data_IF_141638396685
#
_entry.id   IF_141638396685
#
_cell.length_a   1.000
_cell.length_b   1.000
_cell.length_c   1.000
_cell.angle_alpha   90.00
_cell.angle_beta   90.00
_cell.angle_gamma   90.00
#
_symmetry.space_group_name_H-M   'P 1'
#
loop_
_entity.id
_entity.type
_entity.pdbx_description
1 polymer ?
#
# COMPACT_ATOMS: atom_id res chain seq x y z
N UNK A 1 14.30 -15.14 15.35
CA UNK A 1 13.60 -14.47 13.71
C UNK A 1 14.17 -15.63 13.07
N UNK A 2 12.68 -16.68 12.28
CA UNK A 2 12.99 -17.33 11.60
C UNK A 2 13.30 -17.10 10.03
N UNK A 3 13.75 -17.00 8.43
CA UNK A 3 13.81 -17.08 7.43
C UNK A 3 13.89 -17.79 6.27
N UNK A 4 12.99 -17.98 5.73
CA UNK A 4 12.92 -19.67 4.39
C UNK A 4 12.89 -19.00 3.42
N UNK A 5 13.63 -19.43 2.66
CA UNK A 5 13.33 -18.79 0.81
C UNK A 5 13.00 -20.61 -0.10
N UNK A 6 11.85 -20.74 -0.55
CA UNK A 6 11.56 -20.84 -1.37
C UNK A 6 11.82 -20.82 -3.26
N UNK A 7 11.40 -21.11 -4.15
CA UNK A 7 11.91 -20.86 -5.78
C UNK A 7 10.67 -19.70 -5.68
N UNK A 8 9.86 -19.28 -5.15
CA UNK A 8 8.85 -18.68 -5.31
C UNK A 8 8.36 -17.22 -4.07
N UNK A 9 8.58 -18.15 -3.00
CA UNK A 9 8.13 -17.25 -1.46
C UNK A 9 8.74 -17.20 -0.67
N UNK A 10 9.34 -16.34 -0.13
CA UNK A 10 9.75 -16.11 1.67
C UNK A 10 8.77 -15.81 2.75
N UNK A 11 9.06 -16.80 3.43
CA UNK A 11 8.74 -17.38 4.62
C UNK A 11 9.28 -16.53 6.17
N UNK A 12 8.80 -15.34 6.56
CA UNK A 12 9.37 -14.84 7.73
C UNK A 12 8.94 -15.44 8.80
N UNK A 13 9.33 -15.16 9.85
CA UNK A 13 8.64 -15.75 11.48
C UNK A 13 9.29 -15.15 12.50
N UNK A 14 8.74 -13.86 13.25
CA UNK A 14 9.74 -13.38 14.69
C UNK A 14 8.23 -13.86 16.05
N UNK A 15 8.48 -13.43 16.51
CA UNK A 15 8.26 -13.93 18.03
C UNK A 15 6.47 -13.47 18.02
N UNK A 16 6.03 -12.58 17.05
CA UNK A 16 4.43 -12.23 17.32
C UNK A 16 3.91 -11.93 15.73
N UNK A 17 4.78 -12.57 14.67
CA UNK A 17 4.37 -12.49 13.00
C UNK A 17 4.67 -13.65 12.61
N UNK A 18 4.12 -14.32 11.57
CA UNK A 18 4.48 -15.16 10.56
C UNK A 18 4.28 -14.53 9.15
N UNK A 19 4.72 -14.65 8.23
CA UNK A 19 4.48 -13.95 6.82
C UNK A 19 5.03 -14.63 5.66
N UNK A 20 4.51 -13.97 4.68
CA UNK A 20 4.81 -14.64 3.63
C UNK A 20 4.84 -13.62 2.57
N UNK A 21 5.82 -13.82 1.80
CA UNK A 21 5.83 -12.88 0.49
C UNK A 21 6.20 -13.69 -0.51
N UNK A 22 5.72 -12.98 -1.59
CA UNK A 22 5.57 -13.83 -2.92
C UNK A 22 6.76 -13.16 -3.88
N UNK A 23 7.67 -13.57 -3.97
CA UNK A 23 8.69 -13.64 -5.53
C UNK A 23 8.17 -13.34 -6.81
N UNK A 24 7.17 -14.70 -7.02
CA UNK A 24 6.79 -15.07 -8.47
C UNK A 24 4.54 -14.89 -8.27
N UNK A 25 4.45 -14.81 -9.17
CA UNK A 25 3.28 -14.24 -9.19
C UNK A 25 2.59 -13.04 -8.38
N UNK A 26 1.49 -13.39 -8.57
CA UNK A 26 0.77 -12.20 -7.62
C UNK A 26 0.51 -12.54 -6.25
N UNK A 27 1.53 -12.27 -5.53
CA UNK A 27 1.34 -9.90 -4.86
C UNK A 27 1.83 -9.81 -4.75
N UNK A 28 3.05 -8.62 -4.81
CA UNK A 28 3.69 -7.19 -4.29
C UNK A 28 3.49 -7.63 -2.88
N UNK A 29 4.52 -6.91 -1.94
CA UNK A 29 4.33 -6.52 -0.81
C UNK A 29 4.30 -7.90 0.01
N UNK A 30 3.14 -7.64 1.20
CA UNK A 30 3.23 -9.48 1.92
C UNK A 30 1.95 -9.61 1.75
N UNK A 31 2.21 -11.18 0.85
CA UNK A 31 1.09 -12.13 0.51
C UNK A 31 -0.12 -12.41 1.62
N UNK A 32 0.81 -12.83 2.79
CA UNK A 32 -0.28 -13.07 4.27
C UNK A 32 0.51 -12.56 5.63
N UNK A 33 0.05 -12.40 6.50
CA UNK A 33 -0.12 -11.86 7.44
C UNK A 33 -1.13 -12.66 8.85
N UNK A 34 -0.50 -13.52 9.86
CA UNK A 34 -0.90 -14.01 10.82
C UNK A 34 -0.07 -13.18 12.42
N UNK A 35 -0.83 -12.92 12.85
CA UNK A 35 -1.03 -12.41 14.74
C UNK A 35 -0.54 -14.11 15.40
N UNK A 36 0.56 -13.92 15.78
CA UNK A 36 0.92 -15.77 16.64
C UNK A 36 0.27 -15.03 18.36
N UNK A 37 0.20 -13.55 18.52
CA UNK A 37 -0.57 -13.54 19.96
C UNK A 37 -2.21 -14.06 19.92
N UNK A 38 -2.82 -13.37 18.87
CA UNK A 38 -4.61 -14.17 18.91
C UNK A 38 -4.48 -14.78 17.91
N UNK A 39 -3.76 -15.40 16.99
CA UNK A 39 -4.17 -16.10 15.60
C UNK A 39 -4.96 -15.42 14.28
N UNK A 40 -4.89 -14.19 14.75
CA UNK A 40 -5.81 -13.54 13.33
C UNK A 40 -5.32 -13.43 12.29
N UNK A 41 -5.74 -13.21 11.60
CA UNK A 41 -4.84 -12.92 9.80
C UNK A 41 -5.52 -12.08 9.62
N UNK A 42 -4.87 -11.16 8.59
CA UNK A 42 -5.00 -10.45 7.46
C UNK A 42 -6.85 -11.11 6.48
N UNK A 43 -7.37 -10.42 6.21
CA UNK A 43 -8.78 -10.81 5.47
C UNK A 43 -8.64 -10.54 3.95
N UNK A 44 -7.40 -10.13 3.51
CA UNK A 44 -7.80 -9.79 1.94
C UNK A 44 -6.75 -10.61 0.99
N UNK A 45 -6.23 -10.17 0.17
CA UNK A 45 -5.25 -10.76 -1.10
C UNK A 45 -3.74 -10.50 -1.04
N UNK A 46 -3.65 -9.86 0.07
CA UNK A 46 -1.90 -9.21 0.42
C UNK A 46 -1.65 -7.54 1.00
N UNK A 47 -0.98 -7.04 1.64
CA UNK A 47 -0.90 -6.00 2.49
C UNK A 47 0.73 -5.37 1.67
N UNK A 48 0.05 -4.29 1.61
CA UNK A 48 1.07 -3.22 0.55
C UNK A 48 1.12 -3.76 -0.77
N UNK A 49 0.32 -3.62 -1.45
CA UNK A 49 0.17 -3.82 -2.78
C UNK A 49 0.73 -3.07 -3.76
N UNK A 50 1.74 -3.14 -4.23
CA UNK A 50 1.55 -1.70 -5.50
C UNK A 50 1.45 -2.36 -6.76
N UNK A 51 0.25 -1.43 -7.45
CA UNK A 51 0.21 -1.40 -9.07
C UNK A 51 0.98 -1.03 -9.95
N UNK A 52 0.89 0.68 -10.09
CA UNK A 52 1.18 1.23 -10.89
C UNK A 52 1.60 2.69 -10.98
N UNK A 53 2.21 3.70 -12.01
CA UNK A 53 2.47 4.92 -11.91
C UNK A 53 0.92 5.71 -12.42
N UNK A 54 0.86 6.56 -11.92
CA UNK A 54 -0.23 7.77 -12.37
C UNK A 54 0.36 9.01 -12.19
N UNK A 55 -0.78 9.83 -13.25
CA UNK A 55 -0.56 10.99 -13.01
C UNK A 55 -2.38 11.32 -13.07
N UNK A 56 -2.89 12.88 -12.76
CA UNK A 56 -4.14 12.81 -13.00
C UNK A 56 -4.60 13.69 -14.37
N UNK A 57 -5.37 13.02 -14.86
CA UNK A 57 -5.84 13.77 -16.32
C UNK A 57 -6.82 12.64 -16.74
N UNK A 58 -7.44 12.86 -18.21
CA UNK A 58 -8.06 12.39 -18.96
C UNK A 58 -7.55 12.00 -20.28
N UNK A 59 -7.13 10.98 -20.56
CA UNK A 59 -6.43 10.65 -21.98
C UNK A 59 -7.34 10.35 -23.04
N UNK A 60 -9.26 10.25 -23.00
CA UNK A 60 -9.81 9.56 -23.71
C UNK A 60 -9.60 10.38 -25.55
N UNK A 61 -9.21 11.19 -25.30
CA UNK A 61 -8.86 12.40 -26.90
C UNK A 61 -7.41 12.11 -27.11
N UNK A 62 -6.50 11.33 -26.13
CA UNK A 62 -4.99 11.29 -26.09
C UNK A 62 -4.51 10.31 -27.42
N UNK A 63 -3.43 10.41 -28.29
CA UNK A 63 -2.97 9.51 -29.20
C UNK A 63 -2.18 8.39 -29.03
N UNK A 64 -3.12 7.83 -27.78
CA UNK A 64 -2.19 6.19 -27.19
C UNK A 64 -3.23 5.24 -27.28
N UNK A 65 -2.70 4.22 -27.24
CA UNK A 65 -3.28 2.86 -28.00
C UNK A 65 -4.73 2.79 -26.31
N UNK A 66 -6.08 2.34 -26.64
CA UNK A 66 -7.16 1.73 -25.50
C UNK A 66 -6.56 1.37 -24.65
N UNK A 67 -5.72 0.08 -24.63
CA UNK A 67 -5.14 -1.02 -23.97
C UNK A 67 -4.14 0.27 -22.88
N UNK A 68 -3.74 1.35 -23.03
CA UNK A 68 -2.93 2.14 -22.38
C UNK A 68 -3.81 3.47 -21.81
N UNK A 69 -4.73 3.54 -22.09
CA UNK A 69 -6.24 4.46 -21.63
C UNK A 69 -6.55 3.79 -19.98
N UNK A 70 -6.67 5.20 -18.88
CA UNK A 70 -6.76 4.92 -17.71
C UNK A 70 -8.55 4.58 -17.74
N UNK A 71 -9.18 3.69 -17.51
CA UNK A 71 -10.93 3.33 -17.59
C UNK A 71 -10.94 3.90 -16.60
N UNK A 72 -12.26 5.13 -16.35
CA UNK A 72 -12.96 5.68 -15.54
C UNK A 72 -14.39 5.89 -16.03
N UNK A 73 -15.25 6.04 -15.04
CA UNK A 73 -16.86 6.49 -15.03
C UNK A 73 -17.94 5.27 -14.67
N UNK A 74 -16.66 4.00 -14.41
CA UNK A 74 -17.49 3.13 -13.80
C UNK A 74 -17.63 2.54 -12.39
N UNK A 75 -17.98 1.32 -12.18
CA UNK A 75 -18.06 0.91 -10.78
C UNK A 75 -16.37 0.85 -9.95
N UNK A 76 -15.46 0.01 -11.07
CA UNK A 76 -14.17 -0.20 -10.41
C UNK A 76 -13.14 1.05 -9.96
N UNK A 77 -13.49 1.75 -11.03
CA UNK A 77 -12.55 3.25 -10.63
C UNK A 77 -13.09 4.77 -10.24
N UNK A 78 -14.42 4.57 -10.74
CA UNK A 78 -14.69 5.96 -10.14
C UNK A 78 -15.17 6.67 -11.45
N UNK A 79 -15.58 8.42 -10.91
CA UNK A 79 -14.84 9.11 -11.75
C UNK A 79 -13.98 9.67 -11.73
N UNK A 80 -12.96 9.53 -11.53
CA UNK A 80 -11.89 9.67 -11.01
C UNK A 80 -10.57 9.61 -12.15
N UNK A 81 -10.77 11.07 -13.12
CA UNK A 81 -9.78 10.94 -14.53
C UNK A 81 -8.53 10.64 -13.96
N UNK A 82 -7.56 9.69 -14.07
CA UNK A 82 -6.12 9.03 -14.29
C UNK A 82 -5.28 9.00 -15.38
N UNK A 83 -4.34 9.10 -15.69
CA UNK A 83 -3.55 8.64 -16.98
C UNK A 83 -2.50 7.51 -16.41
N UNK A 84 -2.19 6.36 -16.96
CA UNK A 84 -0.93 5.73 -17.20
C UNK A 84 0.57 6.77 -17.38
N UNK A 85 0.83 6.86 -16.36
CA UNK A 85 2.43 6.92 -16.84
C UNK A 85 3.73 6.05 -16.92
N UNK A 86 3.76 4.80 -16.69
CA UNK A 86 4.34 3.61 -16.94
C UNK A 86 3.59 2.72 -16.05
N UNK A 87 3.71 1.76 -16.75
CA UNK A 87 3.08 0.29 -16.72
C UNK A 87 4.02 -0.86 -16.83
N UNK A 88 3.93 -2.10 -16.52
CA UNK A 88 2.62 -2.78 -16.20
C UNK A 88 2.05 -3.02 -14.88
N UNK A 89 1.18 -2.78 -14.38
CA UNK A 89 0.52 -3.29 -12.97
C UNK A 89 1.08 -4.74 -12.55
N UNK A 90 2.41 -4.14 -11.46
CA UNK A 90 3.01 -4.76 -11.31
C UNK A 90 2.56 -6.40 -10.25
N UNK A 91 1.85 -5.81 -9.37
CA UNK A 91 1.15 -6.90 -8.59
C UNK A 91 0.76 -8.23 -9.09
N UNK A 92 0.44 -7.73 -11.35
CA UNK A 92 -0.07 -9.31 -11.86
C UNK A 92 0.60 -9.47 -12.53
N UNK A 93 1.19 -8.72 -13.23
CA UNK A 93 2.12 -8.91 -14.31
C UNK A 93 3.27 -8.79 -14.55
N UNK A 94 4.17 -8.55 -13.19
CA UNK A 94 6.03 -8.38 -13.17
C UNK A 94 6.18 -9.81 -13.04
N UNK A 95 5.19 -10.46 -13.13
CA UNK A 95 5.58 -12.18 -13.29
C UNK A 95 6.37 -12.86 -11.62
N UNK A 96 7.79 -12.08 -11.73
CA UNK A 96 8.73 -12.28 -10.99
C UNK A 96 9.29 -10.63 -10.48
N UNK A 97 9.67 -10.64 -9.05
CA UNK A 97 10.33 -9.58 -8.13
C UNK A 97 11.85 -9.46 -7.89
N UNK A 98 12.97 -9.34 -8.32
CA UNK A 98 14.16 -9.36 -7.71
C UNK A 98 14.09 -9.40 -6.21
N UNK A 99 14.81 -9.97 -5.19
CA UNK A 99 14.75 -9.51 -3.90
C UNK A 99 16.04 -9.61 -3.42
N UNK A 100 16.44 -9.33 -2.26
CA UNK A 100 17.64 -8.91 -1.53
C UNK A 100 16.73 -9.24 0.21
N UNK A 101 17.62 -9.97 0.97
CA UNK A 101 17.52 -10.34 2.66
C UNK A 101 18.69 -9.99 3.08
N UNK A 102 18.72 -9.00 4.17
CA UNK A 102 19.11 -8.46 5.29
C UNK A 102 19.23 -8.39 6.44
N UNK A 103 19.69 -9.22 6.98
CA UNK A 103 19.55 -9.85 8.75
C UNK A 103 20.55 -8.83 9.72
N UNK A 104 19.66 -8.16 10.06
CA UNK A 104 20.26 -7.85 11.46
C UNK A 104 20.14 -8.48 12.75
N UNK A 105 20.69 -7.68 14.01
CA UNK A 105 21.09 -8.58 15.02
C UNK A 105 19.00 -8.85 15.87
N UNK A 106 18.48 -7.99 15.68
CA UNK A 106 16.52 -7.95 16.22
C UNK A 106 15.62 -7.71 14.90
N UNK A 107 16.27 -7.61 13.57
CA UNK A 107 14.77 -7.56 12.67
C UNK A 107 15.96 -8.48 11.25
N UNK A 108 15.01 -8.53 10.55
CA UNK A 108 15.10 -8.83 9.16
C UNK A 108 14.35 -8.00 7.89
N UNK A 109 15.13 -7.26 7.09
CA UNK A 109 14.50 -6.92 5.66
C UNK A 109 14.78 -7.01 4.59
N UNK A 110 13.54 -7.09 3.83
CA UNK A 110 13.43 -7.73 2.58
C UNK A 110 13.18 -6.76 1.71
N UNK A 111 14.16 -6.54 0.76
CA UNK A 111 14.35 -5.53 -0.51
C UNK A 111 13.39 -6.20 -1.61
N UNK A 112 12.60 -5.56 -1.78
CA UNK A 112 12.14 -5.92 -3.69
C UNK A 112 12.27 -4.36 -4.37
N UNK A 113 12.18 -5.15 -5.51
CA UNK A 113 12.48 -3.33 -6.44
C UNK A 113 11.94 -4.01 -8.20
N UNK A 114 11.26 -3.02 -8.95
CA UNK A 114 10.88 -3.24 -10.28
C UNK A 114 11.12 -2.44 -11.24
N UNK A 115 11.66 -2.34 -12.14
CA UNK A 115 11.76 -1.25 -13.12
C UNK A 115 10.29 -1.35 -14.42
N UNK A 116 9.20 0.06 -14.58
CA UNK A 116 8.51 -0.45 -15.15
C UNK A 116 9.45 -0.45 -16.72
N UNK A 117 8.30 -1.08 -17.60
CA UNK A 117 8.83 -1.24 -18.73
C UNK A 117 7.63 -0.91 -20.27
N UNK A 118 6.75 -0.31 -19.47
CA UNK A 118 6.23 0.21 -20.65
C UNK A 118 6.01 1.77 -20.15
N UNK A 119 5.69 2.65 -20.81
CA UNK A 119 5.50 3.99 -21.23
C UNK A 119 4.07 4.59 -21.51
N UNK A 120 3.81 5.50 -21.19
CA UNK A 120 2.69 6.30 -22.15
C UNK A 120 3.31 7.68 -22.57
N UNK A 121 2.49 8.22 -23.47
CA UNK A 121 2.59 9.73 -23.53
C UNK A 121 3.96 10.21 -24.08
N UNK A 122 4.66 9.91 -24.79
CA UNK A 122 5.71 10.16 -25.40
C UNK A 122 7.35 10.01 -24.16
N UNK A 123 7.03 9.42 -22.98
CA UNK A 123 7.63 9.33 -22.04
C UNK A 123 8.41 7.98 -22.30
N UNK A 124 9.37 7.42 -21.56
CA UNK A 124 10.17 6.94 -21.55
C UNK A 124 10.08 5.74 -20.04
N UNK A 125 10.20 4.45 -21.32
CA UNK A 125 9.97 3.36 -19.59
C UNK A 125 11.30 3.63 -19.03
N UNK A 126 11.10 3.04 -17.44
CA UNK A 126 12.64 2.93 -16.83
C UNK A 126 12.92 3.94 -15.23
N UNK A 127 11.21 4.05 -14.78
CA UNK A 127 11.35 4.05 -13.69
C UNK A 127 11.12 3.08 -12.65
N UNK A 128 11.99 3.64 -11.72
CA UNK A 128 12.25 2.34 -10.58
C UNK A 128 11.69 2.77 -8.96
N UNK A 129 10.73 1.16 -8.81
CA UNK A 129 10.08 1.42 -8.08
C UNK A 129 11.18 -0.07 -6.75
N UNK A 130 11.04 0.70 -5.74
CA UNK A 130 11.56 -0.16 -4.56
C UNK A 130 11.11 -0.13 -3.22
N UNK A 131 10.87 -1.72 -2.47
CA UNK A 131 10.31 -1.63 -1.22
C UNK A 131 10.77 -2.27 -0.57
N UNK A 132 10.58 -1.92 0.52
CA UNK A 132 11.29 -2.54 1.69
C UNK A 132 10.53 -2.92 2.91
N UNK A 133 10.82 -4.03 3.27
CA UNK A 133 9.78 -4.61 4.51
C UNK A 133 10.60 -5.36 5.73
N UNK A 134 10.30 -4.59 6.53
CA UNK A 134 11.16 -4.79 7.46
C UNK A 134 10.41 -5.14 8.96
N UNK A 135 10.31 -6.65 9.38
CA UNK A 135 10.37 -7.54 10.28
C UNK A 135 10.89 -7.16 11.67
N UNK A 136 10.51 -6.96 12.71
CA UNK A 136 11.05 -7.13 14.28
C UNK A 136 10.46 -7.86 14.97
N UNK A 137 11.64 -8.50 15.41
CA UNK A 137 10.86 -9.20 17.05
C UNK A 137 10.43 -8.28 18.26
N UNK A 138 9.45 -8.90 19.07
CA UNK A 138 8.83 -8.14 20.03
C UNK A 138 7.39 -7.23 19.26
N UNK A 139 7.36 -7.01 17.93
CA UNK A 139 6.29 -6.22 17.14
C UNK A 139 5.45 -7.31 16.62
N UNK A 140 3.69 -6.73 16.93
CA UNK A 140 2.85 -7.37 16.21
C UNK A 140 2.85 -6.42 14.58
N UNK A 141 3.46 -5.57 14.52
CA UNK A 141 3.71 -4.84 13.18
C UNK A 141 4.70 -4.95 12.29
N UNK A 142 4.71 -4.73 11.19
CA UNK A 142 5.71 -4.84 9.87
C UNK A 142 5.80 -3.05 9.56
N UNK A 143 7.30 -2.82 8.86
CA UNK A 143 7.31 -1.19 8.62
C UNK A 143 7.67 -1.82 7.11
N UNK A 144 6.64 -1.19 6.27
CA UNK A 144 6.97 -0.86 4.61
C UNK A 144 7.78 0.21 4.74
N UNK A 145 8.60 0.72 3.64
CA UNK A 145 8.61 1.51 2.40
C UNK A 145 8.96 1.57 1.04
N UNK A 146 8.11 2.22 0.51
CA UNK A 146 7.90 2.52 -1.19
C UNK A 146 8.97 3.62 -1.33
N UNK A 147 9.79 3.38 -2.62
CA UNK A 147 10.21 4.81 -3.38
C UNK A 147 10.22 4.10 -4.59
N UNK A 148 9.70 5.79 -5.58
CA UNK A 148 9.44 5.52 -6.67
C UNK A 148 11.15 6.34 -7.09
N UNK A 149 11.76 5.90 -8.47
CA UNK A 149 12.86 6.99 -8.89
C UNK A 149 12.22 7.06 -9.82
N UNK A 150 12.14 8.11 -10.72
CA UNK A 150 11.58 8.53 -11.99
C UNK A 150 12.68 8.65 -12.92
N UNK A 151 11.56 7.89 -14.34
CA UNK A 151 12.63 8.04 -15.62
C UNK A 151 12.39 9.46 -16.22
N UNK A 152 10.94 9.84 -16.04
CA UNK A 152 10.94 11.19 -16.50
C UNK A 152 10.47 12.40 -15.87
N UNK A 153 10.44 13.44 -16.81
CA UNK A 153 9.92 14.79 -15.85
C UNK A 153 8.16 14.53 -15.86
N UNK A 154 7.51 14.76 -14.95
CA UNK A 154 6.21 14.01 -14.91
C UNK A 154 5.79 15.50 -13.33
N UNK A 155 4.71 16.10 -13.90
CA UNK A 155 4.11 16.93 -13.06
C UNK A 155 3.41 16.41 -11.50
N UNK A 156 2.78 15.51 -11.39
CA UNK A 156 1.93 15.14 -10.63
C UNK A 156 2.29 13.59 -10.69
N UNK A 157 3.27 12.95 -10.35
CA UNK A 157 2.95 11.50 -10.24
C UNK A 157 2.68 10.57 -8.63
N UNK A 158 2.17 9.61 -9.25
CA UNK A 158 1.47 8.65 -8.37
C UNK A 158 2.14 7.66 -8.72
N UNK A 159 1.99 7.00 -7.12
CA UNK A 159 2.02 5.45 -7.17
C UNK A 159 0.84 5.30 -6.47
N UNK A 160 0.16 4.50 -6.75
CA UNK A 160 -0.64 3.66 -6.16
C UNK A 160 -0.88 2.08 -5.91
N UNK A 161 -1.52 1.86 -4.82
CA UNK A 161 -1.18 1.29 -3.44
C UNK A 161 -2.35 0.37 -2.97
N UNK A 162 -2.68 -0.90 -2.84
CA UNK A 162 -3.81 -1.30 -1.76
C UNK A 162 -3.64 -1.25 -0.29
N UNK A 163 -3.63 -0.10 0.36
CA UNK A 163 -3.10 -0.01 1.64
C UNK A 163 -4.29 -0.06 2.80
N UNK A 164 -4.36 -0.78 4.07
CA UNK A 164 -3.23 -1.85 3.63
C UNK A 164 -3.45 -3.13 3.58
N UNK A 165 -4.40 -3.24 2.51
CA UNK A 165 -5.00 -4.21 1.74
C UNK A 165 -6.55 -4.42 1.65
N UNK A 166 -7.19 -5.14 0.98
CA UNK A 166 -8.33 -5.70 0.65
C UNK A 166 -8.82 -6.34 2.07
N UNK A 167 -10.42 -6.71 2.15
CA UNK A 167 -11.35 -6.87 3.18
C UNK A 167 -12.48 -8.07 2.44
N UNK A 168 -12.12 -9.52 1.95
CA UNK A 168 -12.93 -10.46 1.81
C UNK A 168 -14.24 -10.84 2.69
N UNK A 169 -15.13 -10.26 2.35
CA UNK A 169 -16.35 -10.45 3.21
C UNK A 169 -17.58 -11.23 2.25
N UNK A 170 -18.39 -11.77 2.80
CA UNK A 170 -19.84 -12.16 2.45
C UNK A 170 -20.68 -11.22 3.17
N UNK A 171 -21.58 -9.84 2.87
CA UNK A 171 -21.84 -8.57 3.63
C UNK A 171 -21.80 -8.59 4.98
N UNK A 172 -20.81 -8.55 5.68
CA UNK A 172 -19.66 -7.47 7.01
C UNK A 172 -19.47 -8.89 7.53
N UNK A 173 -19.86 -10.32 7.41
CA UNK A 173 -19.31 -11.66 7.84
C UNK A 173 -18.21 -10.97 8.67
N UNK A 174 -16.74 -10.89 7.95
CA UNK A 174 -15.55 -11.19 8.62
C UNK A 174 -15.25 -9.72 9.58
N UNK A 175 -15.76 -8.62 9.56
CA UNK A 175 -15.39 -7.53 10.03
C UNK A 175 -16.43 -6.70 11.01
N UNK A 176 -16.17 -5.94 11.83
CA UNK A 176 -16.98 -5.23 12.38
C UNK A 176 -17.16 -3.97 12.09
N UNK A 177 -16.11 -2.96 11.73
CA UNK A 177 -15.62 -1.75 11.54
C UNK A 177 -14.45 -1.34 10.36
N UNK A 178 -14.49 -0.05 10.01
CA UNK A 178 -13.61 0.10 9.22
C UNK A 178 -13.18 1.85 10.07
N UNK A 179 -11.44 1.95 10.16
CA UNK A 179 -11.50 2.93 10.99
C UNK A 179 -10.47 3.78 9.71
N UNK A 180 -11.02 5.12 9.75
CA UNK A 180 -10.27 5.86 8.45
C UNK A 180 -9.77 7.24 9.87
N UNK A 181 -8.59 7.58 9.86
CA UNK A 181 -8.36 8.69 10.78
C UNK A 181 -8.55 9.97 10.15
N UNK A 182 -9.59 10.21 8.68
CA UNK A 182 -9.76 11.36 8.06
C UNK A 182 -11.40 11.40 7.99
N UNK A 183 -12.34 10.41 8.91
CA UNK A 183 -13.21 10.33 8.80
C UNK A 183 -13.58 9.80 9.52
N UNK A 184 -13.50 8.57 10.21
CA UNK A 184 -14.12 7.85 11.36
C UNK A 184 -14.49 6.47 11.76
N UNK A 185 -14.97 6.18 12.30
CA UNK A 185 -15.21 5.17 12.51
C UNK A 185 -16.80 4.71 11.45
N UNK A 186 -16.39 2.97 10.79
CA UNK A 186 -17.58 3.33 9.64
C UNK A 186 -18.06 2.04 9.83
N UNK A 187 -19.32 1.62 10.16
CA UNK A 187 -19.86 0.27 10.45
C UNK A 187 -19.77 -0.67 8.84
N UNK A 188 -19.27 -1.90 9.43
CA UNK A 188 -19.78 -3.14 8.37
C UNK A 188 -20.84 -3.10 7.55
N UNK A 189 -21.77 -2.65 7.75
CA UNK A 189 -23.43 -2.15 6.70
C UNK A 189 -23.21 -1.60 5.85
N UNK A 190 -22.31 -0.47 6.14
CA UNK A 190 -22.24 0.10 4.89
C UNK A 190 -21.59 -0.15 3.54
N UNK A 191 -20.98 -1.46 4.08
CA UNK A 191 -20.27 -2.02 2.55
C UNK A 191 -21.25 -3.00 2.45
N UNK A 192 -22.53 -3.52 2.21
CA UNK A 192 -23.36 -4.67 1.97
C UNK A 192 -23.72 -4.45 0.71
N UNK A 193 -23.61 -3.43 -0.34
CA UNK A 193 -23.95 -3.12 -1.47
C UNK A 193 -22.81 -2.53 -2.19
N UNK A 194 -22.02 -2.51 -3.31
CA UNK A 194 -21.36 -2.16 -4.32
C UNK A 194 -21.33 -0.79 -4.47
N UNK A 195 -20.40 -0.32 -4.23
CA UNK A 195 -20.45 1.59 -4.65
C UNK A 195 -19.06 1.80 -5.31
N UNK A 196 -18.94 2.71 -5.97
CA UNK A 196 -17.90 3.25 -6.71
C UNK A 196 -16.52 4.06 -5.95
N UNK A 197 -15.49 4.42 -6.22
CA UNK A 197 -14.54 5.16 -5.52
C UNK A 197 -14.67 6.20 -5.01
N UNK A 198 -15.46 6.94 -5.25
CA UNK A 198 -15.72 8.54 -5.74
C UNK A 198 -16.62 8.83 -4.92
N UNK A 199 -17.69 7.87 -4.87
CA UNK A 199 -19.23 8.14 -3.76
C UNK A 199 -19.18 7.96 -2.45
N UNK A 200 -18.27 7.49 -1.81
CA UNK A 200 -18.38 7.40 -0.23
C UNK A 200 -16.69 7.03 0.10
N UNK A 201 -16.48 7.84 1.31
CA UNK A 201 -15.02 7.39 1.96
C UNK A 201 -13.99 8.09 1.52
N UNK A 202 -13.98 8.95 0.79
CA UNK A 202 -12.81 9.48 -0.57
C UNK A 202 -11.80 10.79 0.74
N UNK A 203 -10.88 10.69 -0.01
CA UNK A 203 -9.64 11.51 0.52
C UNK A 203 -9.36 12.13 -0.81
N UNK A 204 -9.22 13.85 -0.95
CA UNK A 204 -7.82 14.34 -1.74
C UNK A 204 -7.64 15.30 -1.46
N UNK A 205 -6.44 15.32 -1.57
CA UNK A 205 -5.09 16.48 -1.08
C UNK A 205 -5.70 18.01 -1.81
N UNK A 206 -5.45 18.89 -1.14
CA UNK A 206 -6.12 20.02 -1.49
C UNK A 206 -7.88 19.93 -1.62
N UNK A 207 -8.61 19.07 -1.11
CA UNK A 207 -9.84 18.84 -1.62
C UNK A 207 -10.63 18.66 -0.11
N UNK A 208 -9.60 17.75 0.53
CA UNK A 208 -10.23 17.47 1.81
C UNK A 208 -9.37 18.24 2.89
N UNK A 209 -9.56 18.80 4.40
CA UNK A 209 -8.66 19.15 5.31
C UNK A 209 -7.82 18.02 5.25
N UNK A 210 -5.94 18.05 5.18
CA UNK A 210 -5.22 17.67 5.69
C UNK A 210 -5.34 16.87 7.07
N UNK A 211 -5.44 15.17 7.33
CA UNK A 211 -5.26 14.92 8.58
C UNK A 211 -4.15 15.25 9.36
N UNK A 212 -4.08 15.27 10.56
CA UNK A 212 -2.91 14.89 11.59
C UNK A 212 -2.27 13.53 11.29
N UNK A 213 -3.38 12.29 11.54
CA UNK A 213 -2.31 11.46 10.94
C UNK A 213 -3.25 10.84 9.89
N UNK A 214 -2.59 9.73 9.19
CA UNK A 214 -3.03 9.00 8.01
C UNK A 214 -3.19 7.37 8.37
N UNK A 215 -4.28 7.10 8.93
CA UNK A 215 -4.10 5.51 9.46
C UNK A 215 -5.93 4.99 9.00
N UNK A 216 -5.48 3.82 8.07
CA UNK A 216 -6.54 2.75 7.65
C UNK A 216 -6.46 1.78 8.38
N UNK A 217 -7.68 1.31 8.95
CA UNK A 217 -7.73 0.30 9.82
C UNK A 217 -8.67 -0.70 9.53
N UNK A 218 -9.51 -1.84 9.54
CA UNK A 218 -9.93 -2.97 9.81
C UNK A 218 -10.31 -3.53 11.08
N UNK A 219 -11.64 -3.79 11.85
CA UNK A 219 -11.60 -4.58 13.02
C UNK A 219 -12.06 -6.03 12.67
N UNK A 220 -10.98 -6.73 13.01
CA UNK A 220 -11.95 -8.41 12.43
C UNK A 220 -12.83 -8.45 13.81
N UNK A 221 -14.03 -9.18 12.71
CA UNK A 221 -14.69 -9.89 13.85
C UNK A 221 -14.10 -10.78 15.27
N UNK A 222 -14.78 -10.42 16.37
CA UNK A 222 -14.00 -11.07 17.50
C UNK A 222 -12.62 -10.69 17.29
N UNK A 223 -11.72 -9.93 16.90
CA UNK A 223 -10.41 -10.23 16.90
C UNK A 223 -9.70 -9.02 17.13
N UNK A 224 -8.18 -8.83 16.61
CA UNK A 224 -7.87 -7.15 16.83
C UNK A 224 -8.10 -6.51 15.41
N UNK A 225 -7.52 -5.43 15.63
CA UNK A 225 -7.64 -4.09 14.29
C UNK A 225 -6.56 -4.57 13.59
N UNK A 226 -6.52 -4.59 11.76
CA UNK A 226 -5.27 -4.75 11.23
C UNK A 226 -5.38 -3.09 10.62
N UNK A 227 -4.20 -2.33 10.79
CA UNK A 227 -4.04 -1.17 10.51
C UNK A 227 -2.70 -1.06 9.30
N UNK A 228 -2.87 -0.28 7.99
CA UNK A 228 -1.89 0.83 7.85
C UNK A 228 -1.88 2.04 7.94
N UNK A 229 -0.41 2.50 8.05
CA UNK A 229 -0.18 3.71 8.83
C UNK A 229 0.72 4.80 7.90
N UNK A 230 0.31 5.51 6.92
CA UNK A 230 1.44 6.33 5.97
C UNK A 230 2.07 7.36 7.34
N UNK A 231 3.10 7.31 7.36
CA UNK A 231 3.46 8.35 8.76
C UNK A 231 4.29 9.68 8.68
N UNK A 232 3.87 10.06 7.25
CA UNK A 232 3.71 11.02 6.69
C UNK A 232 2.57 11.35 5.93
N UNK A 233 1.36 12.34 6.46
CA UNK A 233 -0.06 12.18 5.63
C UNK A 233 0.07 13.14 4.53
N UNK A 234 1.27 14.40 3.98
CA UNK A 234 1.75 15.01 3.18
C UNK A 234 1.57 14.24 1.81
N UNK A 235 2.17 13.07 1.84
CA UNK A 235 2.36 12.50 0.61
C UNK A 235 1.76 11.99 0.02
N UNK A 236 -0.04 11.16 0.59
CA UNK A 236 -1.10 11.00 0.29
C UNK A 236 -1.76 11.82 -0.23
N UNK A 237 -2.02 11.70 -2.10
CA UNK A 237 -2.44 12.30 -2.73
C UNK A 237 -4.28 11.86 -2.69
N UNK A 238 -4.37 10.57 -2.86
CA UNK A 238 -5.70 10.47 -2.97
C UNK A 238 -6.47 9.37 -2.22
N UNK A 239 -6.80 8.93 -1.43
CA UNK A 239 -7.78 7.74 -0.49
C UNK A 239 -8.83 7.31 -0.55
N UNK A 240 -9.19 6.13 -0.68
CA UNK A 240 -10.54 5.96 -1.02
C UNK A 240 -10.72 3.86 -0.05
N UNK A 241 -11.96 4.04 0.29
CA UNK A 241 -12.51 2.59 0.40
C UNK A 241 -13.73 2.24 -0.14
N UNK A 242 -13.79 1.25 -0.78
CA UNK A 242 -15.40 1.24 -1.97
C UNK A 242 -15.63 -0.17 -1.81
N UNK A 243 -16.67 -0.59 -1.95
CA UNK A 243 -17.16 -2.00 -2.26
C UNK A 243 -17.31 -2.33 -3.47
N UNK A 244 -16.87 -3.73 -3.99
CA UNK A 244 -16.96 -4.47 -4.80
C UNK A 244 -16.60 -5.68 -5.06
N UNK A 245 -17.66 -6.41 -4.59
CA UNK A 245 -17.54 -7.95 -3.52
C UNK A 245 -16.71 -8.39 -2.81
N UNK A 246 -16.00 -7.35 -2.38
CA UNK A 246 -15.25 -7.51 -1.02
C UNK A 246 -14.41 -5.54 -0.99
N UNK A 247 -14.14 -5.21 0.24
CA UNK A 247 -13.90 -4.03 0.39
C UNK A 247 -12.45 -3.75 -0.42
N UNK A 248 -12.27 -2.53 -1.09
CA UNK A 248 -10.81 -2.39 -1.60
C UNK A 248 -10.41 -1.24 -0.97
N UNK A 249 -9.50 -0.86 -0.45
CA UNK A 249 -9.01 0.20 0.51
C UNK A 249 -7.62 0.75 -0.51
N UNK A 250 -7.75 1.91 -1.13
CA UNK A 250 -6.43 2.21 -2.37
C UNK A 250 -6.28 3.24 -1.63
N UNK A 251 -4.98 3.23 -1.64
CA UNK A 251 -4.40 4.59 -1.58
C UNK A 251 -3.13 5.22 -2.63
N UNK A 252 -3.35 6.32 -2.91
CA UNK A 252 -2.54 6.84 -4.24
C UNK A 252 -1.37 8.14 -3.30
N UNK A 253 0.12 7.26 -3.38
CA UNK A 253 1.24 8.58 -2.60
C UNK A 253 2.03 9.29 -3.77
N UNK A 254 2.37 10.61 -3.94
CA UNK A 254 3.19 11.47 -4.38
C UNK A 254 2.38 12.44 -4.87
N UNK A 255 1.74 12.62 -6.14
CA UNK A 255 1.21 13.74 -6.41
C UNK A 255 1.96 14.66 -6.89
N UNK A 256 3.24 14.84 -7.33
CA UNK A 256 3.71 16.39 -6.55
C UNK A 256 4.99 16.20 -8.52
N UNK A 257 5.58 17.18 -8.66
CA UNK A 257 5.87 17.37 -9.46
C UNK A 257 7.25 16.33 -9.54
N UNK A 258 7.54 15.87 -10.17
CA UNK A 258 9.27 14.70 -10.41
C UNK A 258 9.94 15.22 -11.53
N UNK A 259 11.39 15.66 -11.47
CA UNK A 259 12.11 15.30 -12.41
C UNK A 259 12.46 14.12 -12.50
N UNK A 260 13.23 13.51 -14.52
CA UNK A 260 13.86 12.95 -14.29
C UNK A 260 15.15 12.47 -13.34
N UNK A 261 15.10 11.23 -12.88
CA UNK A 261 15.94 10.70 -11.44
C UNK A 261 15.96 11.08 -10.43
N UNK A 262 14.59 12.20 -10.21
CA UNK A 262 14.69 12.62 -8.95
C UNK A 262 13.59 10.77 -8.27
N UNK A 263 13.65 11.25 -6.79
CA UNK A 263 12.92 9.71 -6.18
C UNK A 263 11.75 10.76 -4.95
N UNK A 264 10.51 10.06 -4.51
CA UNK A 264 9.68 10.16 -3.81
C UNK A 264 9.85 9.16 -3.06
N UNK A 265 9.09 8.76 -1.66
CA UNK A 265 9.14 7.56 -0.88
C UNK A 265 7.96 8.07 0.42
N UNK A 266 7.31 6.84 0.34
CA UNK A 266 6.80 6.78 1.83
C UNK A 266 6.77 5.65 2.88
N UNK A 267 6.89 5.91 4.16
CA UNK A 267 7.09 5.04 5.14
C UNK A 267 5.73 4.56 5.56
N UNK A 268 5.38 3.08 6.08
CA UNK A 268 4.29 2.88 6.14
C UNK A 268 4.47 1.82 7.18
N UNK A 269 3.72 2.29 8.22
CA UNK A 269 3.23 0.93 9.66
C UNK A 269 2.48 -0.25 9.30
N UNK A 270 2.28 -1.37 9.12
CA UNK A 270 1.38 -2.07 9.17
C UNK A 270 1.61 -3.45 9.76
N UNK A 271 0.27 -3.48 10.29
CA UNK A 271 0.06 -4.72 11.64
C UNK A 271 -1.41 -4.91 12.34
N UNK A 272 -1.31 -5.45 13.37
CA UNK A 272 -2.37 -6.07 14.46
C UNK A 272 -2.08 -4.90 15.51
N UNK A 273 -3.46 -4.77 16.11
CA UNK A 273 -3.47 -3.75 17.35
C UNK A 273 -4.78 -4.10 17.74
N UNK A 274 -4.26 -3.97 19.21
CA UNK A 274 -5.53 -3.81 20.18
C UNK A 274 -6.76 -3.21 20.46
N UNK A 275 -6.51 -1.39 20.14
CA UNK A 275 -7.18 -0.59 19.67
C UNK A 275 -6.66 0.90 19.00
N UNK A 276 -7.68 1.72 18.63
CA UNK A 276 -7.11 2.94 18.01
C UNK A 276 -6.60 3.99 18.61
N UNK A 277 -6.36 3.38 19.63
CA UNK A 277 -5.72 4.35 20.96
C UNK A 277 -3.75 3.89 20.73
N UNK A 278 -3.59 2.80 20.33
CA UNK A 278 -2.43 2.19 20.41
C UNK A 278 -1.70 2.41 19.10
N UNK A 279 -2.83 2.89 18.23
CA UNK A 279 -2.35 2.63 16.96
C UNK A 279 -1.91 4.38 16.26
N UNK A 280 -2.99 5.46 17.58
CA UNK A 280 -2.85 6.43 17.21
C UNK A 280 -1.51 6.50 18.42
N UNK A 281 -1.04 6.52 19.39
CA UNK A 281 0.65 6.23 19.92
C UNK A 281 2.07 5.89 19.50
N UNK A 282 1.45 5.03 18.59
CA UNK A 282 2.81 4.27 17.57
C UNK A 282 2.72 5.16 16.44
N UNK A 283 1.99 5.47 16.02
CA UNK A 283 1.99 6.77 15.02
C UNK A 283 2.62 7.89 15.35
N UNK A 284 2.00 8.43 15.95
CA UNK A 284 2.50 10.21 16.76
C UNK A 284 4.50 9.30 17.31
N UNK A 285 4.59 8.18 17.30
CA UNK A 285 6.01 8.00 18.09
C UNK A 285 6.98 8.13 16.70
N UNK A 286 6.36 7.46 15.41
CA UNK A 286 7.29 7.41 14.15
C UNK A 286 6.68 8.62 12.86
N UNK A 287 5.76 9.62 13.66
CA UNK A 287 5.32 10.70 12.19
C UNK A 287 6.23 11.33 11.51
N UNK A 288 6.03 11.94 10.60
CA UNK A 288 6.81 12.19 9.39
C UNK A 288 8.00 11.55 8.98
N UNK A 289 8.23 10.64 9.07
CA UNK A 289 9.01 9.32 8.71
C UNK A 289 8.80 9.32 6.92
N UNK A 290 9.81 9.44 5.86
CA UNK A 290 9.37 9.21 4.72
C UNK A 290 10.06 8.17 3.98
N UNK A 291 11.30 7.48 4.45
CA UNK A 291 12.45 6.82 4.13
C UNK A 291 12.88 5.65 4.81
N UNK A 292 13.57 4.99 4.74
CA UNK A 292 14.27 4.21 5.63
C UNK A 292 15.85 3.94 5.52
N UNK A 293 16.71 3.63 6.36
CA UNK A 293 18.17 3.93 5.88
C UNK A 293 18.31 2.15 7.11
N UNK A 294 18.89 1.34 6.04
CA UNK A 294 19.26 0.12 6.95
C UNK A 294 21.19 0.27 7.43
N UNK A 295 21.52 -0.08 8.28
CA UNK A 295 22.74 -0.28 8.67
C UNK A 295 23.15 -1.37 9.36
N UNK A 296 24.10 -2.22 9.45
CA UNK A 296 25.11 -3.57 10.32
C UNK A 296 24.16 -3.44 11.60
N UNK A 297 23.99 -2.72 12.30
CA UNK A 297 23.51 -2.49 13.69
C UNK A 297 21.57 -2.13 13.69
N UNK A 298 21.11 -2.35 12.68
CA UNK A 298 20.08 -1.83 13.00
C UNK A 298 19.33 -1.16 11.76
N UNK A 299 18.25 -0.07 11.80
CA UNK A 299 17.55 0.31 10.94
C UNK A 299 17.20 1.97 11.02
N UNK A 300 16.61 2.81 10.70
CA UNK A 300 16.62 4.36 11.13
C UNK A 300 15.34 4.78 10.22
N UNK A 301 14.25 5.28 10.67
CA UNK A 301 13.63 6.09 10.04
C UNK A 301 13.52 7.35 9.57
N UNK A 302 13.68 7.67 8.44
CA UNK A 302 13.71 9.38 8.13
C UNK A 302 12.78 10.04 7.78
#
# INVERSE_FOLDING_TARGET
>A
MKVETTKAEIYVETDFLKTTIRTEGYVSGVASLIDKSTGARDLGFGLDIVDFLLEPGDDRNLPIPEEYRYRWGDKIHGNIPKRFVELPQICTQAKRLPFEIFRGRNFVAIKQWFKFTIATLDRLPGSLWEQWLIFQNGRRFFISCDKITSANDVDSLILRIDMPGHIKHNRGDTFESIYLSYYGFIPAIEFLEDFPPDARFFYRRGVNQQPQRFIRAYKIRGGPWLAGMTLNPSIVYESWCHQRGYVCMIQEIGGYPVRKTESFSAVHIIGFFNSVEEMNKLYDAYRECNSTVLCENGYRLI
#
